data_IF_000890364143
#
_entry.id   IF_000890364143
#
_cell.length_a   1.000
_cell.length_b   1.000
_cell.length_c   1.000
_cell.angle_alpha   90.00
_cell.angle_beta   90.00
_cell.angle_gamma   90.00
#
_symmetry.space_group_name_H-M   'P 1'
#
loop_
_entity.id
_entity.type
_entity.pdbx_description
1 polymer ?
#
# COMPACT_ATOMS: atom_id res chain seq x y z
N UNK A 1 -5.79 12.65 -29.12
CA UNK A 1 -5.70 11.62 -27.93
C UNK A 1 -6.30 12.01 -26.64
N UNK A 2 -7.27 11.57 -25.96
CA UNK A 2 -7.78 11.49 -24.74
C UNK A 2 -6.47 11.17 -23.90
N UNK A 3 -5.54 12.03 -23.16
CA UNK A 3 -5.36 12.24 -21.71
C UNK A 3 -4.83 11.15 -21.29
N UNK A 4 -4.79 9.63 -21.14
CA UNK A 4 -5.53 8.38 -20.14
C UNK A 4 -4.92 9.18 -18.96
N UNK A 5 -6.27 8.61 -18.04
CA UNK A 5 -5.65 9.06 -16.10
C UNK A 5 -4.22 8.02 -15.71
N UNK A 6 -3.56 8.53 -14.93
CA UNK A 6 -2.81 7.65 -14.20
C UNK A 6 -3.35 7.22 -13.08
N UNK A 7 -2.92 6.01 -12.67
CA UNK A 7 -3.52 5.24 -11.27
C UNK A 7 -2.19 4.61 -11.43
N UNK A 8 -1.63 5.02 -10.03
CA UNK A 8 -0.89 4.33 -9.08
C UNK A 8 -1.35 3.37 -7.93
N UNK A 9 -1.24 1.90 -8.28
CA UNK A 9 -1.24 0.95 -7.25
C UNK A 9 0.04 0.47 -6.39
N UNK A 10 -0.29 1.23 -5.31
CA UNK A 10 0.82 1.19 -4.45
C UNK A 10 0.93 -0.03 -3.32
N UNK A 11 1.31 -1.22 -3.57
CA UNK A 11 1.37 -2.52 -2.55
C UNK A 11 2.55 -3.07 -2.21
N UNK A 12 2.91 -2.72 -1.20
CA UNK A 12 4.84 -3.09 -0.69
C UNK A 12 4.66 -4.16 -1.16
N UNK A 13 3.71 -5.10 -0.77
CA UNK A 13 3.87 -7.01 -1.13
C UNK A 13 3.64 -7.35 -3.05
N UNK A 14 3.08 -6.45 -3.69
CA UNK A 14 3.14 -6.89 -4.93
C UNK A 14 4.12 -7.79 -5.36
N UNK A 15 4.17 -8.65 -6.19
CA UNK A 15 4.81 -9.73 -7.08
C UNK A 15 5.25 -9.41 -8.54
N UNK A 16 6.14 -9.47 -9.20
CA UNK A 16 6.14 -9.71 -10.42
C UNK A 16 5.38 -11.22 -10.88
N UNK A 17 4.21 -11.35 -12.01
CA UNK A 17 3.47 -12.44 -12.44
C UNK A 17 4.35 -13.76 -12.45
N UNK A 18 5.41 -13.57 -12.14
CA UNK A 18 6.25 -15.41 -11.61
C UNK A 18 6.49 -15.71 -10.37
N UNK A 19 6.33 -14.80 -9.82
CA UNK A 19 6.62 -14.57 -8.16
C UNK A 19 5.15 -14.39 -7.69
N UNK A 20 4.04 -14.10 -7.94
CA UNK A 20 2.97 -14.12 -7.40
C UNK A 20 1.86 -15.47 -7.15
N UNK A 21 1.50 -16.09 -6.48
CA UNK A 21 0.29 -16.49 -6.16
C UNK A 21 -1.19 -15.86 -6.04
N UNK A 22 -1.23 -14.92 -5.45
CA UNK A 22 -2.27 -13.71 -4.75
C UNK A 22 -2.54 -12.79 -5.86
N UNK A 23 -2.57 -13.42 -7.28
CA UNK A 23 -2.88 -12.72 -7.80
C UNK A 23 -3.94 -11.22 -8.27
N UNK A 24 -4.22 -10.67 -6.92
CA UNK A 24 -5.40 -9.90 -6.67
C UNK A 24 -4.36 -8.28 -7.59
N UNK A 25 -3.75 -7.78 -7.38
CA UNK A 25 -2.87 -6.27 -7.74
C UNK A 25 -2.66 -6.73 -8.96
N UNK A 26 -1.82 -7.84 -9.46
CA UNK A 26 -2.34 -7.90 -10.73
C UNK A 26 -3.60 -8.04 -11.63
N UNK A 27 -4.04 -8.88 -11.54
CA UNK A 27 -5.60 -8.80 -11.71
C UNK A 27 -6.49 -7.26 -12.31
N UNK A 28 -6.38 -6.85 -10.72
CA UNK A 28 -6.68 -5.23 -11.09
C UNK A 28 -5.91 -4.18 -11.56
N UNK A 29 -4.64 -4.70 -12.17
CA UNK A 29 -3.93 -3.76 -12.60
C UNK A 29 -4.21 -4.25 -14.05
N UNK A 30 -4.36 -4.94 -14.51
CA UNK A 30 -5.01 -5.53 -15.62
C UNK A 30 -6.31 -4.96 -16.29
N UNK A 31 -7.25 -5.13 -14.99
CA UNK A 31 -8.86 -4.37 -15.45
C UNK A 31 -9.10 -3.13 -15.65
N UNK A 32 -7.91 -2.20 -15.37
CA UNK A 32 -7.60 -0.78 -15.01
C UNK A 32 -7.05 -0.26 -16.35
N UNK A 33 -5.95 -1.38 -16.97
CA UNK A 33 -5.40 -1.28 -17.96
C UNK A 33 -6.45 -1.68 -19.21
N UNK A 34 -7.19 -2.74 -19.23
CA UNK A 34 -8.24 -2.79 -20.51
C UNK A 34 -9.50 -1.90 -20.35
N UNK A 35 -9.54 -1.09 -18.61
CA UNK A 35 -10.35 0.14 -19.09
C UNK A 35 -9.87 1.97 -19.50
N UNK A 36 -9.00 1.28 -19.95
CA UNK A 36 -8.47 2.40 -20.69
C UNK A 36 -7.30 3.61 -19.56
N UNK A 37 -7.27 2.98 -18.74
CA UNK A 37 -6.26 3.73 -17.71
C UNK A 37 -4.71 3.38 -17.89
N UNK A 38 -3.83 4.52 -17.58
CA UNK A 38 -2.19 3.89 -17.36
C UNK A 38 -2.11 3.71 -16.14
N UNK A 39 -1.09 2.46 -15.72
CA UNK A 39 -1.45 1.68 -15.03
C UNK A 39 0.23 1.47 -14.19
N UNK A 40 0.57 1.85 -13.14
CA UNK A 40 1.93 1.70 -12.52
C UNK A 40 1.36 0.99 -11.26
N UNK A 41 2.34 -0.28 -10.90
CA UNK A 41 2.69 -0.96 -9.69
C UNK A 41 4.23 -0.65 -8.92
N UNK A 42 3.04 0.23 -7.62
CA UNK A 42 4.74 0.44 -6.67
C UNK A 42 4.68 -1.05 -5.80
N UNK A 43 5.47 -1.18 -5.50
CA UNK A 43 6.01 -2.52 -4.74
C UNK A 43 7.49 -2.64 -4.42
N UNK A 44 7.77 -3.46 -3.22
CA UNK A 44 9.02 -3.91 -2.60
C UNK A 44 9.77 -4.21 -3.46
N UNK A 45 11.10 -4.10 -3.15
CA UNK A 45 12.48 -4.76 -4.17
C UNK A 45 12.25 -6.25 -3.53
N UNK A 46 12.04 -6.66 -2.28
CA UNK A 46 12.21 -7.48 -1.81
C UNK A 46 10.71 -8.31 -1.94
N UNK A 47 10.91 -9.46 -2.49
CA UNK A 47 9.61 -10.43 -2.64
C UNK A 47 9.78 -11.35 -1.28
N UNK A 48 8.31 -11.04 -0.46
CA UNK A 48 7.46 -11.25 0.36
C UNK A 48 7.79 -12.78 0.84
N UNK A 49 8.40 -13.23 1.73
CA UNK A 49 8.88 -14.44 2.14
C UNK A 49 9.81 -15.47 1.44
N UNK A 50 10.39 -14.85 0.51
CA UNK A 50 11.06 -15.51 -0.70
C UNK A 50 12.48 -14.98 -0.32
N UNK A 51 13.06 -14.55 0.16
CA UNK A 51 14.30 -14.07 0.37
C UNK A 51 15.00 -13.26 -0.83
N UNK A 52 14.57 -13.16 -2.12
CA UNK A 52 14.74 -12.65 -2.97
C UNK A 52 14.69 -10.76 -2.99
N UNK A 53 15.78 -10.39 -3.62
CA UNK A 53 15.97 -8.73 -3.49
C UNK A 53 16.20 -8.59 -5.25
N UNK A 54 14.78 -7.70 -6.18
CA UNK A 54 15.56 -7.49 -6.95
C UNK A 54 16.41 -6.36 -7.46
N UNK A 55 16.83 -5.60 -6.78
CA UNK A 55 18.07 -4.89 -6.75
C UNK A 55 19.35 -5.17 -6.27
N UNK A 56 20.29 -5.77 -6.59
CA UNK A 56 21.54 -6.01 -6.65
C UNK A 56 22.63 -4.94 -6.11
N UNK A 57 22.01 -3.73 -6.48
CA UNK A 57 23.09 -2.26 -6.83
C UNK A 57 22.67 -1.58 -5.60
N UNK A 58 23.04 -0.14 -5.42
CA UNK A 58 22.65 0.87 -4.82
C UNK A 58 21.68 1.18 -5.40
N UNK A 59 20.86 1.38 -6.00
CA UNK A 59 19.78 2.44 -6.49
C UNK A 59 18.73 2.13 -5.70
N UNK A 60 17.79 3.14 -6.05
CA UNK A 60 16.67 3.37 -4.99
C UNK A 60 15.88 3.05 -5.31
N UNK A 61 15.56 2.64 -6.40
CA UNK A 61 14.38 2.02 -7.65
C UNK A 61 14.95 1.41 -8.74
N UNK A 62 13.85 0.58 -9.29
CA UNK A 62 14.54 -0.12 -10.92
C UNK A 62 13.05 0.07 -11.22
N UNK A 63 12.58 0.41 -12.83
CA UNK A 63 11.80 -0.02 -13.32
C UNK A 63 11.73 -1.36 -14.12
N UNK A 64 10.57 -2.03 -14.23
CA UNK A 64 10.47 -3.25 -14.58
C UNK A 64 9.12 -3.57 -15.83
N UNK A 65 9.15 -4.36 -16.52
CA UNK A 65 7.86 -4.50 -17.20
C UNK A 65 7.74 -6.01 -17.41
N UNK A 66 6.55 -6.27 -16.87
CA UNK A 66 6.49 -7.68 -16.57
C UNK A 66 4.98 -7.90 -17.65
N UNK A 67 5.20 -8.30 -19.01
CA UNK A 67 4.47 -8.51 -20.42
C UNK A 67 3.60 -7.08 -20.45
N UNK A 68 2.38 -6.58 -20.22
CA UNK A 68 2.26 -4.95 -20.41
C UNK A 68 1.81 -4.26 -19.09
N UNK A 69 2.24 -4.61 -17.87
CA UNK A 69 2.36 -4.55 -16.33
C UNK A 69 4.00 -3.73 -16.55
N UNK A 70 3.10 -2.57 -15.94
CA UNK A 70 4.75 -1.54 -15.59
C UNK A 70 4.44 -1.60 -14.12
N UNK A 71 5.99 -1.97 -13.16
CA UNK A 71 5.99 -2.01 -12.39
C UNK A 71 7.53 -1.15 -12.21
N UNK A 72 7.51 -0.24 -10.64
CA UNK A 72 8.48 0.30 -9.96
C UNK A 72 8.72 -0.42 -8.60
N UNK A 73 9.74 -1.45 -8.53
CA UNK A 73 10.34 -1.80 -7.27
C UNK A 73 11.20 -0.68 -6.59
N UNK A 74 11.06 -0.80 -5.53
CA UNK A 74 11.39 0.30 -4.50
C UNK A 74 12.35 -0.33 -3.43
N UNK A 75 13.59 -0.04 -3.25
CA UNK A 75 14.44 -0.82 -2.51
C UNK A 75 13.76 -1.02 -1.06
N UNK A 76 13.90 -1.29 -0.32
CA UNK A 76 13.62 -1.28 1.43
C UNK A 76 14.71 -2.85 1.40
N UNK A 77 14.39 -2.13 3.20
CA UNK A 77 15.37 -3.96 3.98
C UNK A 77 14.81 -5.12 4.08
N UNK A 78 15.98 -5.73 3.38
CA UNK A 78 15.21 -7.42 3.16
C UNK A 78 15.00 -7.95 4.28
N UNK A 79 13.87 -8.77 5.11
CA UNK A 79 13.77 -9.66 5.67
C UNK A 79 13.42 -10.92 5.41
N UNK A 80 13.14 -11.84 6.54
CA UNK A 80 13.27 -13.70 6.53
C UNK A 80 12.07 -13.88 7.81
N UNK A 81 11.74 -12.96 8.51
CA UNK A 81 10.34 -12.93 9.46
C UNK A 81 9.81 -11.73 9.98
N UNK A 82 8.46 -12.38 10.27
CA UNK A 82 7.52 -11.04 11.14
C UNK A 82 7.52 -10.71 12.10
N UNK A 83 8.93 -9.39 12.06
CA UNK A 83 9.08 -9.06 13.04
C UNK A 83 9.47 -7.24 12.33
N UNK A 84 10.38 -6.86 13.38
CA UNK A 84 11.19 -5.47 13.73
C UNK A 84 10.85 -5.26 12.38
N UNK A 85 11.92 -5.88 11.42
CA UNK A 85 12.92 -5.60 10.13
C UNK A 85 11.62 -5.76 9.28
N UNK A 86 10.53 -5.99 9.22
CA UNK A 86 9.72 -6.25 8.75
C UNK A 86 9.01 -4.67 8.47
N UNK A 87 8.71 -4.16 9.51
CA UNK A 87 8.25 -2.87 10.22
C UNK A 87 9.15 -1.81 9.94
N UNK A 88 10.52 -1.83 9.86
CA UNK A 88 11.52 -0.72 8.99
C UNK A 88 11.47 -0.85 7.57
N UNK A 89 11.38 -2.07 6.94
CA UNK A 89 11.18 -2.21 5.62
C UNK A 89 10.17 -1.28 4.98
N UNK A 90 8.97 -1.45 5.67
CA UNK A 90 7.26 -0.93 5.36
C UNK A 90 7.89 0.48 5.22
N UNK A 91 8.36 1.12 6.30
CA UNK A 91 9.15 2.42 6.85
C UNK A 91 9.76 2.85 5.80
N UNK A 92 11.13 2.03 5.15
CA UNK A 92 11.31 2.29 4.33
C UNK A 92 11.06 2.94 3.11
N UNK A 93 10.08 1.69 2.36
CA UNK A 93 9.49 1.55 0.95
C UNK A 93 8.76 2.94 1.35
N UNK A 94 7.83 3.70 1.97
CA UNK A 94 6.91 4.35 2.16
C UNK A 94 7.96 6.08 1.97
N UNK A 95 9.19 5.64 2.97
CA UNK A 95 9.68 7.15 2.66
C UNK A 95 10.41 7.61 1.19
N UNK A 96 10.85 6.10 0.85
CA UNK A 96 11.26 6.49 -0.69
C UNK A 96 11.02 6.12 -1.64
N UNK A 97 9.41 6.04 -1.20
CA UNK A 97 8.19 6.36 -2.72
C UNK A 97 7.93 7.82 -2.17
N UNK A 98 8.26 8.15 -1.01
CA UNK A 98 7.82 9.72 -1.08
C UNK A 98 8.78 10.55 -1.71
N UNK A 99 9.97 10.30 -1.27
CA UNK A 99 11.19 10.91 -2.20
C UNK A 99 11.42 10.44 -3.92
N UNK A 100 10.64 9.86 -4.16
CA UNK A 100 10.77 9.22 -5.06
C UNK A 100 9.11 9.67 -6.11
N UNK A 101 8.38 10.46 -5.53
CA UNK A 101 7.51 11.12 -6.16
C UNK A 101 7.29 11.78 -7.84
N UNK A 102 7.93 12.20 -7.60
CA UNK A 102 7.87 13.35 -8.35
C UNK A 102 8.52 12.62 -9.85
N UNK A 103 9.89 11.89 -9.21
CA UNK A 103 10.42 11.36 -10.69
C UNK A 103 9.20 10.28 -11.51
N UNK A 104 8.09 10.22 -11.57
CA UNK A 104 6.94 9.34 -11.98
C UNK A 104 5.98 10.33 -12.32
N UNK A 105 5.18 9.73 -13.20
CA UNK A 105 4.65 10.68 -13.63
C UNK A 105 3.35 10.75 -12.77
N UNK A 106 2.92 12.27 -12.85
CA UNK A 106 1.62 12.46 -11.54
C UNK A 106 0.66 11.49 -11.38
N UNK A 107 0.12 11.00 -10.79
CA UNK A 107 -1.15 10.16 -10.55
C UNK A 107 -2.42 11.32 -10.94
N UNK A 108 -3.19 10.98 -11.09
CA UNK A 108 -4.59 11.59 -10.74
C UNK A 108 -5.64 10.22 -9.80
N UNK A 109 -5.14 9.14 -9.63
CA UNK A 109 -5.71 8.01 -8.63
C UNK A 109 -4.65 7.39 -8.22
N UNK A 110 -4.81 7.40 -6.46
CA UNK A 110 -3.46 6.72 -6.14
C UNK A 110 -4.30 5.46 -4.91
N UNK A 111 -4.38 4.53 -5.68
CA UNK A 111 -4.90 3.33 -4.74
C UNK A 111 -3.36 2.44 -3.71
N UNK A 112 -3.88 2.91 -2.63
CA UNK A 112 -3.04 2.24 -1.89
C UNK A 112 -3.28 0.95 -0.68
N UNK A 113 -2.86 -0.24 -0.98
CA UNK A 113 -3.34 -1.20 0.30
C UNK A 113 -2.53 -0.73 1.89
N UNK A 114 -3.05 -1.37 2.20
CA UNK A 114 -2.87 -0.84 3.97
C UNK A 114 -2.56 -1.96 4.45
N UNK A 115 -1.02 -2.24 4.64
CA UNK A 115 -0.27 -3.31 5.04
C UNK A 115 0.11 -2.99 6.49
N UNK A 116 0.08 -1.79 6.79
CA UNK A 116 1.03 -1.09 8.09
C UNK A 116 0.73 0.57 7.95
N UNK A 117 0.30 0.47 8.92
CA UNK A 117 -0.40 2.00 9.62
C UNK A 117 0.83 3.69 9.29
N UNK A 118 2.05 3.11 8.32
CA UNK A 118 2.98 4.24 8.12
C UNK A 118 2.27 4.65 6.59
N UNK A 119 1.50 3.75 5.91
CA UNK A 119 0.75 4.57 4.85
C UNK A 119 0.61 5.90 4.64
N UNK A 120 0.17 5.74 5.80
CA UNK A 120 -0.53 7.89 5.73
C UNK A 120 0.46 8.98 5.46
N UNK A 121 1.60 8.44 5.41
CA UNK A 121 2.83 9.69 5.04
C UNK A 121 2.52 9.82 3.44
N UNK A 122 2.14 9.15 2.38
CA UNK A 122 1.91 9.11 1.53
C UNK A 122 0.63 9.72 0.78
N UNK A 123 -0.85 10.02 1.78
CA UNK A 123 -2.19 10.44 1.63
C UNK A 123 -1.53 11.95 1.44
N UNK A 124 -1.06 12.73 2.09
CA UNK A 124 -0.54 13.94 1.91
C UNK A 124 -0.03 14.56 0.49
N UNK A 125 1.01 13.84 0.00
CA UNK A 125 1.50 13.53 -1.02
C UNK A 125 0.24 13.65 -2.19
N UNK A 126 -0.43 12.30 -2.53
CA UNK A 126 -1.52 12.19 -3.33
C UNK A 126 -2.23 13.15 -3.18
N UNK A 127 -2.87 14.08 -2.00
CA UNK A 127 -3.98 15.28 -1.85
C UNK A 127 -2.93 16.74 -2.69
N UNK A 128 -1.78 16.82 -2.26
CA UNK A 128 -1.10 17.66 -2.92
C UNK A 128 -0.81 17.43 -4.21
N UNK A 129 -0.43 16.26 -4.91
CA UNK A 129 -0.80 15.77 -6.20
C UNK A 129 -2.50 15.83 -6.61
N UNK A 130 -3.20 16.19 -6.10
CA UNK A 130 -4.98 16.47 -6.40
C UNK A 130 -5.33 14.99 -7.22
N UNK A 131 -4.61 13.79 -6.85
CA UNK A 131 -4.71 12.66 -6.72
C UNK A 131 -5.81 12.31 -5.89
N UNK A 132 -6.82 11.58 -6.63
CA UNK A 132 -7.70 11.10 -5.48
C UNK A 132 -7.19 9.63 -5.26
N UNK A 133 -7.08 9.63 -3.56
CA UNK A 133 -6.89 8.86 -2.70
C UNK A 133 -7.72 7.62 -1.76
N UNK A 134 -7.42 6.29 -2.58
CA UNK A 134 -8.15 5.15 -1.94
C UNK A 134 -7.50 4.36 -1.09
N UNK A 135 -7.65 3.59 -0.05
CA UNK A 135 -7.64 2.61 0.98
C UNK A 135 -7.76 2.02 0.87
N UNK A 136 -6.70 0.54 0.48
CA UNK A 136 -7.51 -0.57 -0.01
C UNK A 136 -7.02 -1.37 1.91
N UNK A 137 -7.82 -2.13 2.43
CA UNK A 137 -7.75 -2.60 4.15
C UNK A 137 -8.23 -3.77 3.41
N UNK A 138 -6.54 -4.99 2.88
CA UNK A 138 -6.99 -6.10 3.08
C UNK A 138 -7.06 -7.17 4.45
N UNK A 139 -6.45 -6.63 5.63
CA UNK A 139 -6.34 -6.68 6.58
C UNK A 139 -6.60 -5.69 8.09
N UNK A 140 -7.15 -5.90 8.93
CA UNK A 140 -7.48 -4.94 9.89
C UNK A 140 -6.55 -5.37 11.33
N UNK A 141 -5.08 -4.45 10.14
CA UNK A 141 -4.19 -4.04 11.31
C UNK A 141 -3.91 -2.82 11.87
N UNK A 142 -4.00 -2.96 13.65
CA UNK A 142 -3.70 -3.70 14.40
C UNK A 142 -4.42 -4.62 14.53
N UNK A 143 -5.55 -4.45 14.59
CA UNK A 143 -6.58 -5.10 15.39
C UNK A 143 -6.47 -7.01 15.04
N UNK A 144 -5.89 -7.41 13.96
CA UNK A 144 -5.70 -8.70 14.15
C UNK A 144 -4.84 -9.29 14.86
N UNK A 145 -3.80 -8.49 15.41
CA UNK A 145 -2.73 -9.06 16.64
C UNK A 145 -3.80 -8.55 17.93
N UNK A 146 -4.63 -8.12 18.13
CA UNK A 146 -5.55 -8.02 19.06
C UNK A 146 -6.30 -9.48 19.27
N UNK A 147 -7.35 -9.09 18.28
CA UNK A 147 -7.85 -10.81 18.27
C UNK A 147 -7.15 -11.97 18.18
N UNK A 148 -6.15 -12.31 18.10
CA UNK A 148 -4.77 -13.58 17.84
C UNK A 148 -4.25 -13.21 19.28
N UNK A 149 -4.38 -12.41 20.41
CA UNK A 149 -4.45 -12.28 21.84
C UNK A 149 -3.06 -12.41 21.30
N UNK A 150 -1.86 -11.71 20.39
CA UNK A 150 -0.76 -11.30 20.36
C UNK A 150 -0.27 -10.00 21.09
N UNK A 151 -1.29 -9.69 21.24
CA UNK A 151 -0.71 -7.87 21.47
C UNK A 151 -2.32 -7.53 22.92
N UNK A 152 -2.12 -6.81 24.03
CA UNK A 152 -3.33 -6.58 24.76
C UNK A 152 -3.40 -4.92 24.22
N UNK A 153 -4.76 -4.99 24.20
CA UNK A 153 -5.35 -3.69 23.39
C UNK A 153 -4.74 -2.12 24.48
N UNK A 154 -4.96 -2.59 25.75
CA UNK A 154 -4.00 -1.65 26.62
C UNK A 154 -2.33 -1.15 26.10
N UNK A 155 -1.54 -1.63 25.39
CA UNK A 155 -0.36 -1.58 25.09
C UNK A 155 -0.20 0.12 24.22
N UNK A 156 0.40 0.31 24.98
CA UNK A 156 0.66 2.10 24.17
C UNK A 156 0.99 1.69 22.89
N UNK A 157 2.25 1.09 22.57
CA UNK A 157 2.46 0.61 20.97
C UNK A 157 0.77 0.62 19.94
N UNK A 158 0.24 -0.51 20.72
CA UNK A 158 -0.84 -0.77 19.85
C UNK A 158 -1.87 0.13 19.61
N UNK A 159 -2.36 1.18 21.00
CA UNK A 159 -3.08 2.31 20.68
C UNK A 159 -2.44 3.41 19.59
N UNK A 160 -1.06 3.29 19.60
CA UNK A 160 -0.70 4.34 18.52
C UNK A 160 -0.57 3.56 17.16
N UNK A 161 -0.67 3.16 16.87
CA UNK A 161 -1.24 2.00 15.84
C UNK A 161 -2.09 2.26 14.88
N UNK A 162 -3.14 1.77 15.94
CA UNK A 162 -5.00 2.46 15.88
C UNK A 162 -4.75 4.28 15.28
N UNK A 163 -4.01 5.07 16.44
CA UNK A 163 -4.21 6.15 15.63
C UNK A 163 -3.76 6.43 14.21
N UNK A 164 -2.49 5.72 14.03
CA UNK A 164 -1.83 5.81 12.87
C UNK A 164 -2.95 5.37 11.79
N UNK A 165 -3.78 3.98 11.82
CA UNK A 165 -4.62 3.43 11.39
C UNK A 165 -6.01 4.27 11.04
N UNK A 166 -6.32 4.98 12.03
CA UNK A 166 -7.68 6.10 12.25
C UNK A 166 -6.98 7.19 10.89
N UNK A 167 -5.49 8.07 11.31
CA UNK A 167 -4.76 8.58 10.71
C UNK A 167 -5.16 8.69 8.95
N UNK A 168 -4.40 7.35 8.78
CA UNK A 168 -4.72 6.77 7.17
C UNK A 168 -6.43 6.57 6.39
N UNK A 169 -7.10 5.89 7.19
CA UNK A 169 -8.82 6.05 7.04
C UNK A 169 -9.29 7.41 6.59
N UNK A 170 -9.27 8.42 7.82
CA UNK A 170 -9.57 10.06 7.56
C UNK A 170 -9.13 10.53 6.42
N UNK A 171 -7.62 10.15 6.14
CA UNK A 171 -7.07 10.97 4.96
C UNK A 171 -7.69 10.06 3.76
N UNK A 172 -8.43 9.34 3.38
CA UNK A 172 -8.64 8.72 2.26
C UNK A 172 -10.13 9.37 1.68
N UNK A 173 -9.89 9.76 0.53
CA UNK A 173 -11.51 9.73 -0.03
C UNK A 173 -12.37 8.70 -0.42
N UNK A 174 -11.96 7.47 -0.54
CA UNK A 174 -12.84 6.37 -0.51
C UNK A 174 -11.86 5.33 0.44
N UNK A 175 -12.45 4.34 0.87
CA UNK A 175 -12.44 3.04 1.83
C UNK A 175 -12.85 1.80 1.55
N UNK A 176 -12.05 0.60 0.57
CA UNK A 176 -11.92 -0.48 0.17
C UNK A 176 -12.32 -1.67 1.41
N UNK A 177 -12.44 -2.10 1.54
CA UNK A 177 -12.34 -3.36 2.73
C UNK A 177 -12.72 -4.66 1.99
N UNK A 178 -11.79 -5.27 1.63
CA UNK A 178 -12.08 -7.12 1.26
C UNK A 178 -12.66 -8.38 1.80
N UNK A 179 -13.42 -7.53 2.95
CA UNK A 179 -14.07 -8.40 3.98
C UNK A 179 -15.01 -7.52 4.33
N UNK A 180 -16.43 -8.37 4.83
CA UNK A 180 -17.63 -8.22 5.41
C UNK A 180 -17.48 -7.24 6.99
N UNK A 181 -18.17 -6.24 7.20
CA UNK A 181 -18.08 -6.09 8.45
C UNK A 181 -16.78 -4.86 8.59
N UNK A 182 -16.30 -4.15 7.74
CA UNK A 182 -15.90 -3.68 7.55
C UNK A 182 -16.10 -1.94 7.57
N UNK A 183 -17.23 -1.73 7.61
CA UNK A 183 -18.45 -0.80 8.13
C UNK A 183 -18.08 -0.45 9.62
N UNK A 184 -18.79 -2.28 9.86
CA UNK A 184 -18.86 -2.36 11.64
C UNK A 184 -17.41 -2.03 12.16
N UNK A 185 -16.39 -2.42 11.90
CA UNK A 185 -15.19 -1.72 12.65
C UNK A 185 -14.74 -0.62 12.74
N UNK A 186 -15.37 0.38 11.53
CA UNK A 186 -15.25 1.56 11.70
C UNK A 186 -16.57 2.31 12.95
N UNK A 187 -17.75 1.62 12.47
CA UNK A 187 -18.66 2.28 13.49
C UNK A 187 -18.26 1.88 15.45
N UNK A 188 -18.07 0.44 15.40
CA UNK A 188 -17.34 0.48 16.60
C UNK A 188 -16.11 1.34 17.04
N UNK A 189 -15.55 1.92 16.24
CA UNK A 189 -14.33 2.66 16.72
C UNK A 189 -15.01 4.00 16.62
N UNK A 190 -16.30 4.09 16.11
CA UNK A 190 -16.45 5.93 16.35
C UNK A 190 -15.55 6.70 14.94
N UNK A 191 -15.60 5.70 13.92
CA UNK A 191 -14.36 6.41 13.05
C UNK A 191 -15.01 6.53 11.59
N UNK A 192 -16.70 6.26 11.65
CA UNK A 192 -17.32 6.77 10.94
C UNK A 192 -17.12 8.20 10.22
N UNK A 193 -16.96 8.69 8.81
CA UNK A 193 -16.87 9.94 8.42
C UNK A 193 -17.89 10.22 7.75
N UNK A 194 -19.44 10.82 8.18
CA UNK A 194 -20.38 11.25 7.39
C UNK A 194 -19.61 11.77 5.74
N UNK A 195 -18.86 11.42 4.92
CA UNK A 195 -18.76 11.52 3.86
C UNK A 195 -19.85 10.34 3.01
N UNK A 196 -21.16 10.68 2.79
CA UNK A 196 -21.90 10.22 1.95
C UNK A 196 -21.72 10.16 0.43
#
# INVERSE_FOLDING_TARGET
>A
MKNKRVVWLINQYAMPPQYESRLRTIKFAHYLKAKGYDVTVFASSIMHNMGIDLIDGKEACIECDYDDLHFVHIRSLNYHTNGIARIISSIQFNVRLLKLWNKFRKPDIVVQTATVPFGNILSRQAKKSKAKYIVEVLDLWPNSLVELDMAKPSNPIIKYLYHLEYKQYQAADVLVFSQEGGADYLADRGWYTDQG
#
